data_IF_701208793363
#
_entry.id   IF_701208793363
#
_cell.length_a   1.000
_cell.length_b   1.000
_cell.length_c   1.000
_cell.angle_alpha   90.00
_cell.angle_beta   90.00
_cell.angle_gamma   90.00
#
_symmetry.space_group_name_H-M   'P 1'
#
loop_
_entity.id
_entity.type
_entity.pdbx_description
1 polymer ?
#
# COMPACT_ATOMS: atom_id res chain seq x y z
N UNK A 1 12.89 15.09 11.75
CA UNK A 1 12.35 16.27 11.76
C UNK A 1 10.90 16.32 11.78
N UNK A 2 9.91 16.33 12.41
CA UNK A 2 8.28 16.37 11.80
C UNK A 2 7.97 17.61 11.09
N UNK A 3 7.21 17.26 10.19
CA UNK A 3 6.87 17.90 9.28
C UNK A 3 5.69 19.25 9.93
N UNK A 4 6.05 20.45 9.38
CA UNK A 4 5.03 21.35 10.37
C UNK A 4 3.89 20.81 9.69
N UNK A 5 2.37 21.00 11.03
CA UNK A 5 1.29 20.89 10.57
C UNK A 5 0.43 21.85 10.28
N UNK A 6 -0.46 21.79 8.87
CA UNK A 6 -0.90 22.79 8.76
C UNK A 6 -2.51 23.43 9.04
N UNK A 7 -2.16 25.13 8.84
CA UNK A 7 -2.92 25.53 10.22
C UNK A 7 -4.70 26.00 9.95
N UNK A 8 -5.45 26.38 10.71
CA UNK A 8 -6.65 27.16 10.42
C UNK A 8 -6.67 28.37 11.23
N UNK A 9 -6.73 29.56 10.84
CA UNK A 9 -6.52 30.65 11.70
C UNK A 9 -5.41 31.07 12.34
N UNK A 10 -4.11 30.59 11.93
CA UNK A 10 -2.89 30.64 12.72
C UNK A 10 -2.53 29.42 13.24
N UNK A 11 -3.58 28.44 13.40
CA UNK A 11 -3.33 27.47 15.00
C UNK A 11 -3.30 26.35 14.16
N UNK A 12 -1.53 25.33 14.88
CA UNK A 12 -2.02 24.21 13.90
C UNK A 12 -2.95 23.15 14.36
N UNK A 13 -3.77 23.12 13.29
CA UNK A 13 -4.55 21.57 13.62
C UNK A 13 -4.32 20.55 14.30
N UNK A 14 -5.18 19.90 15.55
CA UNK A 14 -4.89 18.95 16.36
C UNK A 14 -4.54 17.65 15.22
N UNK A 15 -4.02 16.94 15.63
CA UNK A 15 -3.55 15.60 15.07
C UNK A 15 -4.71 14.58 15.75
N UNK A 16 -5.12 14.09 14.56
CA UNK A 16 -6.21 12.90 15.02
C UNK A 16 -5.47 11.13 14.80
N UNK A 17 -5.42 10.27 14.93
CA UNK A 17 -5.07 8.70 15.10
C UNK A 17 -4.90 8.42 13.58
N UNK A 18 -5.86 9.21 13.20
CA UNK A 18 -6.04 8.47 11.04
C UNK A 18 -4.66 9.04 10.81
N UNK A 19 -4.76 10.50 10.94
CA UNK A 19 -3.66 11.25 10.30
C UNK A 19 -2.30 10.83 11.19
N UNK A 20 -1.80 10.15 12.18
CA UNK A 20 -0.90 9.61 12.63
C UNK A 20 -0.37 8.24 12.03
N UNK A 21 -1.85 7.32 11.68
CA UNK A 21 -1.59 6.03 11.15
C UNK A 21 -0.89 6.26 9.79
N UNK A 22 -1.50 7.28 9.14
CA UNK A 22 -0.89 7.22 7.57
C UNK A 22 0.47 8.18 7.72
N UNK A 23 0.69 8.58 8.51
CA UNK A 23 2.20 9.65 8.75
C UNK A 23 3.46 7.82 8.86
N UNK A 24 2.64 7.19 10.23
CA UNK A 24 3.69 6.46 10.63
C UNK A 24 3.77 5.12 8.93
N UNK A 25 2.99 5.24 8.62
CA UNK A 25 3.13 4.45 7.65
C UNK A 25 3.56 4.57 6.26
N UNK A 26 3.46 5.88 6.15
CA UNK A 26 4.32 6.48 4.62
C UNK A 26 5.61 6.26 5.29
N UNK A 27 5.98 6.62 6.91
CA UNK A 27 7.97 6.49 7.06
C UNK A 27 8.07 5.21 7.00
N UNK A 28 6.72 4.55 7.29
CA UNK A 28 7.94 2.77 7.51
C UNK A 28 7.95 2.53 5.38
N UNK A 29 6.87 2.81 4.78
CA UNK A 29 6.87 2.57 3.79
C UNK A 29 8.16 2.93 2.75
N UNK A 30 8.32 4.77 3.17
CA UNK A 30 9.71 5.30 2.49
C UNK A 30 10.66 3.85 2.80
N UNK A 31 11.09 3.09 3.52
CA UNK A 31 12.06 2.24 3.94
C UNK A 31 12.07 0.88 2.64
N UNK A 32 11.63 0.91 2.37
CA UNK A 32 10.70 0.23 1.23
C UNK A 32 11.15 0.40 -0.01
N UNK A 33 10.60 2.05 -0.10
CA UNK A 33 10.86 2.66 -1.71
C UNK A 33 12.21 2.41 -1.59
N UNK A 34 13.41 3.35 -0.57
CA UNK A 34 14.63 3.04 -0.64
C UNK A 34 15.31 2.04 -1.30
N UNK A 35 15.25 0.95 -0.38
CA UNK A 35 15.19 -0.49 -0.77
C UNK A 35 14.81 -0.86 -2.54
N UNK A 36 14.11 -0.68 -2.64
CA UNK A 36 13.96 -0.48 -4.56
C UNK A 36 14.71 0.12 -5.38
N UNK A 37 14.69 1.16 -5.14
CA UNK A 37 15.61 2.12 -5.75
C UNK A 37 16.99 1.70 -5.60
N UNK A 38 17.57 1.35 -4.33
CA UNK A 38 19.09 1.30 -5.05
C UNK A 38 19.23 -0.31 -5.51
N UNK A 39 18.30 -1.10 -5.80
CA UNK A 39 17.61 -2.82 -6.44
C UNK A 39 17.39 -2.39 -8.02
N UNK A 40 17.59 -1.15 -8.29
CA UNK A 40 17.23 -0.81 -9.61
C UNK A 40 15.88 -0.28 -9.87
N UNK A 41 14.88 -0.59 -8.91
CA UNK A 41 13.01 -0.27 -8.99
C UNK A 41 13.10 1.04 -9.07
N UNK A 42 13.98 2.18 -9.37
CA UNK A 42 13.50 3.87 -8.86
C UNK A 42 12.41 4.00 -9.56
N UNK A 43 11.65 3.54 -10.68
CA UNK A 43 10.23 3.57 -11.31
C UNK A 43 9.39 3.37 -10.13
N UNK A 44 9.35 2.41 -9.37
CA UNK A 44 8.57 2.69 -8.13
C UNK A 44 8.39 3.61 -7.04
N UNK A 45 6.84 4.33 -6.92
CA UNK A 45 6.83 4.94 -6.17
C UNK A 45 5.82 4.48 -4.94
N UNK A 46 5.76 5.37 -3.65
CA UNK A 46 4.93 5.06 -2.65
C UNK A 46 3.11 4.68 -3.33
N UNK A 47 2.77 5.41 -3.90
CA UNK A 47 1.49 5.26 -3.91
C UNK A 47 1.35 3.73 -5.15
N UNK A 48 2.24 2.87 -5.42
CA UNK A 48 2.24 1.95 -6.18
C UNK A 48 2.31 0.58 -5.48
N UNK A 49 2.29 1.07 -3.95
CA UNK A 49 2.24 -0.24 -2.74
C UNK A 49 0.63 -0.62 -2.78
N UNK A 50 -0.25 0.20 -3.25
CA UNK A 50 -1.85 -0.20 -3.22
C UNK A 50 -2.06 -1.07 -4.36
N UNK A 51 -1.42 -1.11 -5.35
CA UNK A 51 -1.20 -2.49 -6.51
C UNK A 51 -0.49 -3.47 -6.25
N UNK A 52 0.87 -3.54 -5.97
CA UNK A 52 1.18 -4.62 -5.49
C UNK A 52 0.60 -5.22 -4.05
N UNK A 53 0.16 -4.75 -2.93
CA UNK A 53 -0.64 -4.92 -1.67
C UNK A 53 -1.95 -6.05 -2.15
N UNK A 54 -2.50 -5.61 -3.38
CA UNK A 54 -3.81 -5.93 -3.71
C UNK A 54 -4.15 -6.59 -4.72
N UNK A 55 -2.69 -7.41 -5.67
CA UNK A 55 -2.69 -7.99 -6.76
C UNK A 55 -2.24 -9.36 -6.42
N UNK A 56 -3.00 -9.71 -7.28
CA UNK A 56 -3.09 -11.70 -6.91
C UNK A 56 -1.98 -12.37 -7.94
N UNK A 57 -1.24 -12.71 -7.94
CA UNK A 57 -0.19 -13.74 -9.22
C UNK A 57 -1.25 -14.38 -10.10
N UNK A 58 -2.29 -14.95 -9.98
CA UNK A 58 -3.43 -15.04 -11.48
C UNK A 58 -3.98 -14.08 -11.97
N UNK A 59 -3.78 -12.30 -11.53
CA UNK A 59 -3.97 -11.28 -11.96
C UNK A 59 -5.33 -11.10 -11.10
N UNK A 60 -5.66 -9.75 -11.21
CA UNK A 60 -6.66 -9.26 -10.89
C UNK A 60 -7.18 -7.77 -12.03
N UNK A 61 -8.27 -7.91 -11.83
CA UNK A 61 -8.82 -6.57 -12.46
C UNK A 61 -8.70 -5.30 -12.09
N UNK A 62 -8.48 -4.05 -12.43
CA UNK A 62 -8.37 -2.63 -12.20
C UNK A 62 -9.61 -2.63 -11.29
N UNK A 63 -10.93 -2.63 -11.46
CA UNK A 63 -12.04 -2.43 -10.42
C UNK A 63 -11.78 -3.27 -9.47
N UNK A 64 -11.50 -4.31 -9.19
CA UNK A 64 -11.09 -4.95 -7.99
C UNK A 64 -10.25 -4.52 -7.45
N UNK A 65 -8.98 -3.96 -8.14
CA UNK A 65 -8.16 -3.48 -7.25
C UNK A 65 -8.20 -2.31 -6.59
N UNK A 66 -9.02 -1.35 -7.52
CA UNK A 66 -9.54 -0.21 -6.92
C UNK A 66 -10.40 -0.30 -5.64
N UNK A 67 -11.37 -0.99 -5.60
CA UNK A 67 -12.32 -1.20 -4.92
C UNK A 67 -11.51 -2.07 -3.46
N UNK A 68 -10.42 -3.02 -3.60
CA UNK A 68 -9.67 -3.33 -2.47
C UNK A 68 -9.02 -2.47 -1.99
N UNK A 69 -8.51 -1.47 -2.78
CA UNK A 69 -7.57 0.18 -1.80
C UNK A 69 -8.36 1.28 -2.00
N UNK A 70 -9.78 0.76 -2.07
CA UNK A 70 -10.16 2.15 -1.43
C UNK A 70 -10.09 3.32 -2.06
N UNK A 71 -9.73 3.02 -3.60
CA UNK A 71 -9.92 4.42 -4.49
C UNK A 71 -10.51 4.14 -5.95
N UNK A 72 -10.56 5.59 -6.50
CA UNK A 72 -11.44 5.19 -7.87
C UNK A 72 -10.67 4.39 -8.72
N UNK A 73 -11.31 3.57 -9.67
CA UNK A 73 -10.94 3.05 -10.47
C UNK A 73 -10.01 3.85 -11.85
N UNK A 74 -10.29 5.30 -11.94
CA UNK A 74 -9.27 6.20 -12.67
C UNK A 74 -7.90 6.40 -11.89
N UNK A 75 -7.86 6.90 -10.59
CA UNK A 75 -6.83 6.61 -9.95
C UNK A 75 -5.77 5.35 -9.98
N UNK A 76 -6.54 4.40 -10.08
CA UNK A 76 -5.96 2.70 -9.83
C UNK A 76 -5.15 2.64 -11.64
N UNK A 77 -6.40 2.69 -12.41
CA UNK A 77 -5.49 2.86 -13.80
C UNK A 77 -4.63 3.90 -14.30
N UNK A 78 -4.39 4.82 -13.63
CA UNK A 78 -3.10 5.41 -13.39
C UNK A 78 -1.42 4.91 -12.98
N UNK A 79 -2.32 4.43 -11.78
CA UNK A 79 -1.03 3.93 -10.99
C UNK A 79 -0.63 2.31 -11.79
N UNK A 80 -1.88 1.94 -12.19
CA UNK A 80 -1.57 -0.02 -12.96
C UNK A 80 -0.88 0.81 -14.48
N UNK A 81 -0.94 1.43 -15.13
CA UNK A 81 -0.92 2.25 -16.38
C UNK A 81 0.52 2.79 -16.48
N UNK A 82 0.90 3.04 -15.22
CA UNK A 82 2.43 3.71 -15.19
C UNK A 82 3.48 2.33 -14.82
N UNK A 83 3.06 1.18 -13.99
CA UNK A 83 3.33 0.09 -13.65
C UNK A 83 3.92 -0.54 -14.81
N UNK A 84 2.68 -0.59 -15.67
CA UNK A 84 3.01 -1.83 -17.04
C UNK A 84 4.19 -0.84 -17.93
N UNK A 85 4.03 0.21 -18.20
CA UNK A 85 4.97 1.21 -19.17
C UNK A 85 6.62 0.67 -17.97
N UNK A 86 6.69 0.58 -17.15
CA UNK A 86 8.03 0.45 -16.49
C UNK A 86 8.21 -1.45 -16.54
N UNK A 87 7.38 -1.93 -16.79
CA UNK A 87 7.38 -3.22 -16.97
C UNK A 87 7.46 -4.54 -15.80
N UNK A 88 6.57 -3.93 -14.88
CA UNK A 88 6.08 -4.77 -13.22
C UNK A 88 4.82 -5.30 -13.94
N UNK A 89 3.92 -4.57 -14.66
CA UNK A 89 2.94 -5.49 -14.34
C UNK A 89 2.43 -6.05 -15.83
N UNK A 90 1.37 -6.43 -16.38
CA UNK A 90 1.03 -6.92 -17.58
C UNK A 90 -0.47 -6.60 -17.74
N UNK A 91 -1.03 -6.74 -18.87
CA UNK A 91 -2.31 -6.54 -19.04
C UNK A 91 -2.86 -7.85 -20.11
N UNK A 92 -3.25 -9.23 -19.19
CA UNK A 92 -3.68 -10.15 -20.15
C UNK A 92 -5.29 -10.22 -20.28
N UNK A 93 -5.90 -10.63 -21.40
CA UNK A 93 -7.26 -11.53 -21.32
C UNK A 93 -7.83 -12.12 -20.36
N UNK A 94 -8.65 -11.72 -19.70
CA UNK A 94 -9.62 -12.70 -18.62
C UNK A 94 -9.93 -13.71 -19.37
N UNK A 95 -9.38 -15.12 -18.82
CA UNK A 95 -9.92 -16.43 -19.21
C UNK A 95 -11.23 -16.56 -18.93
N UNK A 96 -11.84 -15.80 -18.10
CA UNK A 96 -13.37 -16.50 -17.68
C UNK A 96 -14.32 -15.11 -18.53
N UNK A 97 -13.44 -13.95 -19.07
CA UNK A 97 -14.25 -13.15 -19.53
C UNK A 97 -13.45 -12.12 -20.75
N UNK A 98 -13.85 -12.44 -22.14
CA UNK A 98 -12.96 -12.18 -23.29
C UNK A 98 -12.80 -10.58 -23.43
N UNK A 99 -13.91 -9.92 -22.72
CA UNK A 99 -14.23 -8.22 -22.71
C UNK A 99 -13.41 -7.58 -21.46
N UNK A 100 -12.82 -8.09 -20.59
CA UNK A 100 -11.86 -7.98 -19.30
C UNK A 100 -10.62 -8.24 -19.48
N UNK A 101 -9.74 -7.39 -18.79
CA UNK A 101 -8.42 -7.65 -18.80
C UNK A 101 -8.05 -7.71 -17.46
N UNK A 102 -7.09 -8.67 -16.88
CA UNK A 102 -6.59 -8.85 -15.42
C UNK A 102 -4.87 -7.81 -15.64
N UNK A 103 -4.92 -7.55 -14.70
CA UNK A 103 -3.04 -7.20 -14.40
C UNK A 103 -2.87 -8.07 -13.79
N UNK A 104 -1.82 -8.71 -14.44
CA UNK A 104 -0.38 -9.56 -13.55
C UNK A 104 1.04 -9.00 -13.16
N UNK A 105 1.26 -9.67 -12.28
CA UNK A 105 2.11 -9.34 -12.21
C UNK A 105 3.16 -9.85 -13.31
N UNK A 106 4.60 -9.11 -13.52
CA UNK A 106 5.80 -10.18 -14.25
C UNK A 106 6.69 -10.27 -13.37
N UNK A 107 7.76 -10.71 -13.98
CA UNK A 107 9.00 -11.24 -13.37
C UNK A 107 9.55 -10.23 -12.37
N UNK A 108 9.44 -8.82 -13.11
CA UNK A 108 10.15 -7.91 -12.55
C UNK A 108 9.15 -7.30 -10.73
N UNK A 109 7.70 -7.35 -11.39
CA UNK A 109 7.09 -6.98 -10.31
C UNK A 109 6.83 -8.02 -9.17
N UNK A 110 7.10 -9.06 -9.73
CA UNK A 110 7.19 -10.46 -8.71
C UNK A 110 8.54 -10.28 -7.70
N UNK A 111 9.71 -9.91 -8.71
CA UNK A 111 10.99 -8.99 -7.71
C UNK A 111 10.86 -8.08 -6.98
N UNK A 112 10.07 -7.09 -7.33
CA UNK A 112 9.75 -5.89 -6.30
C UNK A 112 8.78 -6.47 -4.94
N UNK A 113 7.82 -7.22 -5.06
CA UNK A 113 7.40 -7.93 -4.11
C UNK A 113 7.78 -8.73 -3.05
N UNK A 114 9.02 -9.68 -3.70
CA UNK A 114 10.27 -10.10 -3.08
C UNK A 114 10.72 -9.38 -2.21
N UNK A 115 11.40 -8.20 -2.35
CA UNK A 115 12.01 -7.33 -1.42
C UNK A 115 11.17 -6.73 -0.75
N UNK A 116 10.44 -5.92 -1.29
CA UNK A 116 9.31 -5.30 -0.10
C UNK A 116 8.96 -6.25 1.67
N UNK A 117 8.92 -7.90 0.66
CA UNK A 117 8.64 -9.05 1.85
C UNK A 117 9.92 -9.69 2.71
N UNK A 118 11.27 -9.06 2.32
CA UNK A 118 12.27 -9.33 2.62
C UNK A 118 12.53 -7.92 3.98
N UNK A 119 12.09 -7.14 3.73
CA UNK A 119 12.27 -5.95 4.90
C UNK A 119 11.14 -6.05 5.59
N UNK A 120 10.07 -6.76 5.76
CA UNK A 120 9.54 -7.14 6.53
C UNK A 120 10.10 -7.40 7.67
N UNK A 121 10.73 -7.92 8.46
CA UNK A 121 11.33 -8.02 9.44
C UNK A 121 11.91 -6.52 9.84
N UNK A 122 12.72 -6.08 9.17
CA UNK A 122 13.68 -5.13 9.54
C UNK A 122 12.49 -3.91 9.91
N UNK A 123 11.16 -3.70 9.49
CA UNK A 123 10.20 -2.56 9.59
C UNK A 123 9.85 -2.99 10.89
N UNK A 124 8.98 -4.63 11.07
CA UNK A 124 9.03 -4.68 12.55
C UNK A 124 10.02 -4.41 13.95
N UNK A 125 11.63 -4.65 13.46
CA UNK A 125 12.24 -4.42 14.32
C UNK A 125 12.55 -2.80 14.67
N UNK A 126 12.60 -2.32 13.52
CA UNK A 126 12.02 -0.50 13.61
C UNK A 126 10.94 -0.10 14.83
N UNK A 127 9.68 -0.89 14.57
CA UNK A 127 8.83 -1.09 15.27
C UNK A 127 8.92 -1.37 17.12
N UNK A 128 9.77 -2.52 16.95
CA UNK A 128 9.81 -2.80 18.24
C UNK A 128 11.16 -2.32 18.84
N UNK A 129 11.72 -1.71 18.11
CA UNK A 129 12.88 -0.60 18.69
C UNK A 129 11.93 0.79 19.30
N UNK A 130 11.13 1.33 18.74
CA UNK A 130 10.84 2.57 19.35
C UNK A 130 9.48 2.48 20.44
N UNK A 131 9.10 1.36 20.11
CA UNK A 131 7.55 1.15 21.29
C UNK A 131 7.94 0.10 22.32
N UNK A 132 9.26 -0.83 22.25
CA UNK A 132 9.14 -2.13 22.86
C UNK A 132 8.32 -3.55 22.47
N UNK A 133 9.01 -4.42 22.29
CA UNK A 133 8.25 -5.97 22.15
C UNK A 133 7.15 -5.90 22.52
N UNK A 134 6.71 -5.27 23.64
CA UNK A 134 5.47 -5.95 24.00
C UNK A 134 3.97 -5.07 23.59
N UNK A 135 4.53 -3.80 23.28
CA UNK A 135 3.97 -2.38 22.84
C UNK A 135 3.25 -2.56 21.28
N UNK A 136 4.71 -3.19 20.79
CA UNK A 136 4.46 -3.45 19.05
C UNK A 136 3.54 -4.70 18.80
N UNK A 137 3.38 -5.70 19.70
CA UNK A 137 2.57 -7.24 20.02
C UNK A 137 1.32 -5.86 20.02
N UNK A 138 0.73 -5.78 20.94
CA UNK A 138 -0.57 -4.57 20.94
C UNK A 138 -0.93 -4.33 19.95
N UNK A 139 0.06 -3.34 19.18
CA UNK A 139 0.16 -2.43 18.26
C UNK A 139 -0.78 -3.15 17.27
N UNK A 140 -0.08 -3.89 16.86
CA UNK A 140 -0.68 -5.06 15.90
C UNK A 140 -1.81 -5.51 15.85
N UNK A 141 -2.33 -5.89 17.10
CA UNK A 141 -4.10 -6.74 17.41
C UNK A 141 -4.22 -5.37 17.54
N UNK A 142 -4.09 -4.07 17.88
CA UNK A 142 -5.44 -2.81 17.70
C UNK A 142 -5.61 -2.74 16.47
N UNK A 143 -4.59 -2.66 15.61
CA UNK A 143 -4.91 -2.60 14.16
C UNK A 143 -5.71 -3.55 13.28
N UNK A 144 -4.80 -4.63 13.93
CA UNK A 144 -6.14 -6.01 13.16
C UNK A 144 -7.87 -5.46 13.12
N UNK A 145 -8.09 -4.91 15.00
CA UNK A 145 -9.40 -4.83 15.87
C UNK A 145 -9.93 -3.88 14.62
N UNK A 146 -9.31 -2.50 14.66
CA UNK A 146 -9.42 -1.64 13.75
C UNK A 146 -9.61 -1.91 12.48
N UNK A 147 -8.91 -2.90 11.33
CA UNK A 147 -9.14 -2.87 10.30
C UNK A 147 -10.76 -3.73 10.00
N UNK A 148 -11.06 -4.85 11.09
CA UNK A 148 -12.69 -5.56 11.25
C UNK A 148 -13.35 -4.80 11.15
N UNK A 149 -13.37 -3.29 12.21
CA UNK A 149 -14.07 -3.33 12.64
C UNK A 149 -14.60 -1.55 11.65
N UNK A 150 -13.38 -1.37 11.01
CA UNK A 150 -13.77 -0.29 9.20
C UNK A 150 -14.52 -1.25 8.66
N UNK A 151 -14.55 -2.17 8.30
CA UNK A 151 -14.84 -3.65 6.82
C UNK A 151 -16.40 -3.74 7.51
N UNK A 152 -16.52 -3.76 8.56
CA UNK A 152 -17.93 -4.22 8.91
C UNK A 152 -18.46 -2.70 8.82
N UNK A 153 -18.65 -1.74 9.11
CA UNK A 153 -18.98 -0.64 8.71
C UNK A 153 -19.05 0.00 7.34
N UNK A 154 -18.68 -0.32 6.19
CA UNK A 154 -18.10 -0.79 5.36
C UNK A 154 -19.59 -1.89 4.20
N UNK A 155 -19.43 -2.69 4.77
CA UNK A 155 -20.64 -3.69 4.50
C UNK A 155 -22.04 -3.23 5.17
N UNK A 156 -22.47 -2.61 5.91
CA UNK A 156 -23.42 -2.00 6.37
C UNK A 156 -24.23 -0.51 5.82
N UNK A 157 -23.25 0.12 5.28
CA UNK A 157 -24.06 1.00 4.37
C UNK A 157 -23.74 0.78 2.96
N UNK A 158 -24.15 -0.47 2.19
CA UNK A 158 -24.09 -1.02 1.01
C UNK A 158 -25.33 -1.61 0.87
#
# INVERSE_FOLDING_TARGET
>A
MSRPRPTTGGVPRPGNTAVLLREAFLALNDLVIVRLAERGHAAVRPAHAAVFQYLDDTGTTVSTLAARAQMTKQAMAELVAHLERHGYVARVPDPADRRAKLVQPTATGREVVAIAQELVPEVEERIAAALGPDRARELRRDLEILQRAALDHATSRA
#
